data_IF_994987110070
#
_entry.id   IF_994987110070
#
_cell.length_a   1.000
_cell.length_b   1.000
_cell.length_c   1.000
_cell.angle_alpha   90.00
_cell.angle_beta   90.00
_cell.angle_gamma   90.00
#
_symmetry.space_group_name_H-M   'P 1'
#
loop_
_entity.id
_entity.type
_entity.pdbx_description
1 polymer ?
#
# COMPACT_ATOMS: atom_id res chain seq x y z
N UNK A 1 -29.31 15.12 3.52
CA UNK A 1 -27.45 14.98 2.40
C UNK A 1 -26.57 14.33 3.59
N UNK A 2 -26.28 14.94 4.75
CA UNK A 2 -25.68 14.15 6.05
C UNK A 2 -26.11 13.04 6.36
N UNK A 3 -27.37 12.40 6.22
CA UNK A 3 -27.85 11.08 6.88
C UNK A 3 -27.55 10.54 5.77
N UNK A 4 -26.90 10.81 4.12
CA UNK A 4 -26.50 9.90 3.28
C UNK A 4 -25.15 9.48 3.12
N UNK A 5 -24.30 10.30 3.25
CA UNK A 5 -22.72 10.35 3.80
C UNK A 5 -22.55 9.54 4.98
N UNK A 6 -23.02 9.69 5.89
CA UNK A 6 -22.77 8.61 7.21
C UNK A 6 -22.88 7.46 7.11
N UNK A 7 -24.13 6.79 6.31
CA UNK A 7 -24.53 5.86 6.11
C UNK A 7 -23.72 5.28 4.84
N UNK A 8 -23.55 6.18 3.81
CA UNK A 8 -21.85 5.38 3.28
C UNK A 8 -20.59 5.04 3.77
N UNK A 9 -20.29 5.90 4.70
CA UNK A 9 -18.88 5.94 5.68
C UNK A 9 -19.06 4.52 5.98
N UNK A 10 -19.92 4.37 7.04
CA UNK A 10 -20.48 3.26 7.81
C UNK A 10 -20.29 1.96 7.20
N UNK A 11 -20.94 1.91 6.01
CA UNK A 11 -21.03 0.97 5.20
C UNK A 11 -19.42 0.28 4.44
N UNK A 12 -18.67 1.75 3.71
CA UNK A 12 -17.28 1.24 3.22
C UNK A 12 -16.11 0.60 5.10
N UNK A 13 -16.67 1.12 5.82
CA UNK A 13 -15.98 0.93 7.28
C UNK A 13 -16.36 -0.79 7.33
N UNK A 14 -17.47 -0.71 7.50
CA UNK A 14 -17.53 -2.75 7.70
C UNK A 14 -17.05 -3.19 6.58
N UNK A 15 -17.55 -3.30 5.58
CA UNK A 15 -16.77 -3.81 3.95
C UNK A 15 -15.07 -3.51 4.44
N UNK A 16 -14.69 -2.78 4.97
CA UNK A 16 -13.21 -2.75 4.67
C UNK A 16 -12.39 -3.49 6.10
N UNK A 17 -13.56 -3.60 7.52
CA UNK A 17 -13.04 -4.54 8.26
C UNK A 17 -13.30 -6.05 8.05
N UNK A 18 -14.81 -5.61 7.49
CA UNK A 18 -15.19 -7.42 7.15
C UNK A 18 -13.97 -8.17 6.08
N UNK A 19 -13.25 -7.17 5.32
CA UNK A 19 -12.49 -7.69 4.17
C UNK A 19 -11.01 -8.26 4.84
N UNK A 20 -10.38 -7.67 5.86
CA UNK A 20 -9.63 -7.78 6.69
C UNK A 20 -9.99 -9.03 7.86
N UNK A 21 -10.91 -9.40 8.34
CA UNK A 21 -11.43 -9.77 9.38
C UNK A 21 -11.46 -10.98 8.72
N UNK A 22 -12.21 -11.64 7.45
CA UNK A 22 -12.08 -12.40 6.16
C UNK A 22 -11.21 -13.14 5.83
N UNK A 23 -10.20 -12.20 5.24
CA UNK A 23 -9.24 -12.71 4.11
C UNK A 23 -7.64 -12.83 5.14
N UNK A 24 -7.85 -12.19 6.31
CA UNK A 24 -6.53 -11.83 6.85
C UNK A 24 -6.28 -12.20 8.38
N UNK A 25 -7.15 -11.96 9.01
CA UNK A 25 -8.01 -12.02 10.82
C UNK A 25 -7.47 -13.67 10.77
N UNK A 26 -7.98 -14.73 9.85
CA UNK A 26 -7.67 -15.98 10.13
C UNK A 26 -6.66 -16.08 10.00
N UNK A 27 -5.35 -15.76 8.96
CA UNK A 27 -4.03 -16.02 8.56
C UNK A 27 -2.95 -15.73 9.78
N UNK A 28 -3.79 -14.59 10.39
CA UNK A 28 -3.40 -13.91 11.99
C UNK A 28 -3.16 -14.66 13.12
N UNK A 29 -4.79 -15.29 12.98
CA UNK A 29 -4.51 -16.66 14.05
C UNK A 29 -3.94 -17.77 13.79
N UNK A 30 -3.94 -18.24 12.50
CA UNK A 30 -3.41 -19.48 12.24
C UNK A 30 -1.59 -19.36 12.38
N UNK A 31 -1.12 -17.75 12.61
CA UNK A 31 0.42 -17.56 12.39
C UNK A 31 0.25 -17.39 14.13
N UNK A 32 -0.25 -17.35 15.23
CA UNK A 32 -0.58 -17.03 16.21
C UNK A 32 -0.28 -18.36 17.05
N UNK A 33 -1.42 -19.26 16.28
CA UNK A 33 -1.28 -20.77 17.01
C UNK A 33 -0.24 -21.44 16.35
N UNK A 34 0.54 -21.17 15.08
CA UNK A 34 1.58 -21.92 14.94
C UNK A 34 3.21 -21.44 15.61
N UNK A 35 2.75 -20.15 16.00
CA UNK A 35 3.57 -19.67 16.94
C UNK A 35 3.55 -20.42 18.39
N UNK A 36 2.45 -20.74 18.85
CA UNK A 36 2.35 -21.01 19.88
C UNK A 36 2.74 -22.73 20.41
N UNK A 37 2.05 -23.27 19.21
CA UNK A 37 2.06 -25.28 19.03
C UNK A 37 3.09 -25.46 18.22
N UNK A 38 3.59 -25.07 17.40
CA UNK A 38 4.94 -25.25 16.13
C UNK A 38 4.13 -25.45 14.68
N UNK A 39 4.52 -26.25 13.60
CA UNK A 39 4.30 -26.93 13.02
C UNK A 39 3.74 -28.43 12.86
N UNK A 40 3.04 -28.65 12.93
CA UNK A 40 2.26 -30.44 12.72
C UNK A 40 1.16 -30.15 13.65
N UNK A 41 0.14 -31.80 12.61
CA UNK A 41 -0.77 -31.78 13.77
C UNK A 41 -0.86 -32.05 15.31
N UNK A 42 -1.72 -31.97 16.04
CA UNK A 42 -1.28 -32.69 17.44
C UNK A 42 -0.77 -34.07 17.81
N UNK A 43 0.57 -34.39 18.44
CA UNK A 43 0.95 -35.88 18.03
C UNK A 43 -0.35 -36.86 18.22
N UNK A 44 -0.18 -37.50 17.09
CA UNK A 44 -1.37 -38.47 16.89
C UNK A 44 -1.95 -38.68 15.68
N UNK A 45 -1.98 -38.05 15.08
CA UNK A 45 -2.63 -37.99 13.93
C UNK A 45 -2.23 -38.44 12.38
N UNK A 46 -2.72 -39.50 12.08
CA UNK A 46 -1.85 -40.55 11.16
C UNK A 46 -1.55 -40.01 9.53
N UNK A 47 0.25 -40.37 9.18
CA UNK A 47 0.30 -39.96 8.20
C UNK A 47 0.09 -40.48 6.51
N UNK A 48 -1.24 -40.16 6.06
CA UNK A 48 -2.01 -40.86 4.98
C UNK A 48 -2.57 -39.35 4.76
N UNK A 49 -2.09 -38.54 3.59
CA UNK A 49 -3.27 -37.87 2.62
C UNK A 49 -2.25 -36.37 2.17
N UNK A 50 -1.17 -36.56 1.66
CA UNK A 50 -0.01 -35.32 1.76
C UNK A 50 -0.72 -34.24 0.24
N UNK A 51 -1.52 -35.17 -0.72
CA UNK A 51 -1.86 -33.79 -2.10
C UNK A 51 -3.08 -33.65 -2.51
N UNK A 52 -4.44 -34.15 -1.75
CA UNK A 52 -5.34 -33.78 -2.08
C UNK A 52 -6.23 -33.01 -0.86
N UNK A 53 -5.29 -32.83 0.34
CA UNK A 53 -5.60 -32.21 1.41
C UNK A 53 -5.12 -30.52 1.04
N UNK A 54 -3.86 -30.56 0.24
CA UNK A 54 -3.72 -29.41 -0.43
C UNK A 54 -4.35 -28.53 -1.17
N UNK A 55 -5.03 -29.33 -2.17
CA UNK A 55 -5.69 -28.45 -2.74
C UNK A 55 -7.11 -28.07 -2.04
N UNK A 56 -7.47 -28.79 -1.18
CA UNK A 56 -9.06 -28.45 -0.39
C UNK A 56 -8.44 -27.35 0.49
N UNK A 57 -7.13 -27.11 1.04
CA UNK A 57 -6.53 -25.83 1.71
C UNK A 57 -6.33 -24.94 1.07
N UNK A 58 -5.98 -24.97 -0.41
CA UNK A 58 -5.41 -23.99 -1.29
C UNK A 58 -7.06 -23.36 -1.58
N UNK A 59 -8.17 -23.93 -2.34
CA UNK A 59 -9.40 -23.61 -2.47
C UNK A 59 -10.27 -22.89 -1.35
N UNK A 60 -9.91 -23.59 0.14
CA UNK A 60 -10.19 -22.79 1.40
C UNK A 60 -9.99 -21.32 1.48
N UNK A 61 -8.54 -21.20 1.10
CA UNK A 61 -7.66 -19.85 1.63
C UNK A 61 -7.94 -18.96 0.48
N UNK A 62 -7.96 -19.26 -1.10
CA UNK A 62 -8.24 -18.52 -2.20
C UNK A 62 -10.14 -18.37 -2.29
N UNK A 63 -10.83 -19.04 -1.50
CA UNK A 63 -11.59 -18.70 -1.48
C UNK A 63 -11.85 -17.00 -0.05
N UNK A 64 -11.66 -17.70 1.00
CA UNK A 64 -11.87 -16.37 1.67
C UNK A 64 -10.95 -15.28 1.22
N UNK A 65 -9.76 -15.06 0.33
CA UNK A 65 -8.83 -13.91 -0.56
C UNK A 65 -10.18 -13.52 -1.57
N UNK A 66 -10.99 -14.30 -1.98
CA UNK A 66 -11.65 -13.76 -2.95
C UNK A 66 -12.98 -13.05 -2.71
N UNK A 67 -13.15 -13.69 -1.63
CA UNK A 67 -14.51 -12.72 -0.39
C UNK A 67 -13.84 -11.59 -0.18
N UNK A 68 -12.96 -11.34 0.37
CA UNK A 68 -11.95 -10.53 1.18
C UNK A 68 -11.61 -9.25 -0.06
N UNK A 69 -11.17 -9.77 -1.49
CA UNK A 69 -11.16 -8.87 -2.85
C UNK A 69 -12.41 -8.49 -3.15
N UNK A 70 -13.50 -9.21 -3.22
CA UNK A 70 -14.96 -9.01 -3.11
C UNK A 70 -15.27 -8.09 -2.24
N UNK A 71 -15.46 -7.76 -0.81
CA UNK A 71 -15.42 -6.91 -0.08
C UNK A 71 -14.98 -5.60 -0.19
N UNK A 72 -13.15 -5.49 -0.57
CA UNK A 72 -12.83 -4.64 -0.69
C UNK A 72 -13.11 -4.05 -1.86
N UNK A 73 -13.32 -4.69 -3.15
CA UNK A 73 -13.84 -4.35 -4.16
C UNK A 73 -15.69 -3.09 -3.74
N UNK A 74 -16.21 -3.73 -3.22
CA UNK A 74 -17.07 -3.14 -2.68
C UNK A 74 -17.08 -1.78 -1.58
N UNK A 75 -16.45 -1.93 -0.76
CA UNK A 75 -15.90 -0.95 0.26
C UNK A 75 -15.53 0.45 -1.11
N UNK A 76 -13.96 0.23 -1.90
CA UNK A 76 -13.49 0.72 -3.05
C UNK A 76 -14.75 1.44 -3.94
N UNK A 77 -15.75 0.49 -4.29
CA UNK A 77 -16.78 0.90 -5.29
C UNK A 77 -17.85 2.00 -4.46
N UNK A 78 -17.94 1.60 -3.37
CA UNK A 78 -19.03 2.64 -2.55
C UNK A 78 -18.07 3.80 -2.37
N UNK A 79 -16.82 3.98 -2.05
CA UNK A 79 -16.02 5.13 -1.88
C UNK A 79 -16.21 6.24 -3.36
N UNK A 80 -16.54 5.65 -4.27
CA UNK A 80 -16.63 6.34 -5.55
C UNK A 80 -15.65 5.55 -6.81
N UNK A 81 -17.02 4.51 -7.46
CA UNK A 81 -15.97 3.87 -8.42
C UNK A 81 -15.00 3.98 -9.22
N UNK A 82 -14.92 5.36 -9.70
CA UNK A 82 -13.39 6.28 -10.95
C UNK A 82 -12.01 6.21 -10.30
N UNK A 83 -12.12 6.87 -9.30
CA UNK A 83 -10.74 7.73 -8.16
C UNK A 83 -10.51 6.31 -7.88
N UNK A 84 -10.92 5.77 -7.07
CA UNK A 84 -10.27 4.73 -6.28
C UNK A 84 -9.72 3.34 -6.87
N UNK A 85 -10.29 2.98 -8.14
CA UNK A 85 -9.96 2.13 -8.76
C UNK A 85 -8.81 2.39 -9.86
N UNK A 86 -8.76 3.21 -10.32
CA UNK A 86 -7.79 3.93 -11.26
C UNK A 86 -6.81 4.30 -10.33
N UNK A 87 -6.28 4.80 -8.97
CA UNK A 87 -5.62 4.59 -8.38
C UNK A 87 -4.75 3.57 -7.83
N UNK A 88 -5.93 2.03 -7.74
CA UNK A 88 -4.76 0.92 -7.69
C UNK A 88 -3.95 0.54 -9.29
N UNK A 89 -4.73 0.88 -10.12
CA UNK A 89 -4.49 0.67 -11.44
C UNK A 89 -3.40 1.21 -11.80
N UNK A 90 -3.51 2.54 -11.83
CA UNK A 90 -3.11 3.84 -12.20
C UNK A 90 -1.84 4.73 -11.23
N UNK A 91 -2.11 4.25 -10.31
CA UNK A 91 -1.53 5.45 -9.04
C UNK A 91 -1.98 6.66 -9.10
N UNK A 92 -0.99 7.13 -8.12
CA UNK A 92 -1.70 8.90 -8.15
C UNK A 92 -0.90 9.47 -8.77
N UNK A 93 -1.18 10.58 -8.85
CA UNK A 93 0.29 11.82 -9.68
C UNK A 93 0.64 12.58 -9.08
N UNK A 94 1.83 12.30 -8.78
CA UNK A 94 2.76 13.46 -7.80
C UNK A 94 2.84 14.86 -8.33
N UNK A 95 2.80 15.64 -7.41
CA UNK A 95 3.02 16.88 -8.12
C UNK A 95 4.41 17.56 -8.37
N UNK A 96 5.13 16.75 -7.77
CA UNK A 96 6.99 17.09 -8.08
C UNK A 96 7.62 16.27 -8.92
N UNK A 97 8.42 16.86 -10.20
CA UNK A 97 8.84 15.90 -10.68
C UNK A 97 10.41 15.80 -10.29
N UNK A 98 10.90 14.73 -10.38
CA UNK A 98 12.54 14.53 -9.91
C UNK A 98 12.50 13.25 -8.66
N UNK A 99 12.06 13.90 -7.89
CA UNK A 99 11.95 13.71 -6.09
C UNK A 99 11.55 12.11 -6.12
N UNK A 100 10.59 12.16 -6.65
CA UNK A 100 9.71 10.76 -6.87
C UNK A 100 10.82 9.52 -7.03
N UNK A 101 12.15 9.84 -7.77
CA UNK A 101 12.21 9.36 -8.55
C UNK A 101 13.66 8.34 -7.54
N UNK A 102 13.71 9.50 -6.82
CA UNK A 102 15.13 9.24 -5.75
C UNK A 102 14.30 8.44 -4.35
N UNK A 103 13.26 9.10 -4.04
CA UNK A 103 12.48 8.33 -2.86
C UNK A 103 12.31 6.92 -3.05
N UNK A 104 11.25 6.47 -4.41
CA UNK A 104 11.37 5.47 -4.70
C UNK A 104 12.70 4.42 -4.36
N UNK A 105 13.87 4.88 -5.26
CA UNK A 105 14.90 4.08 -4.77
C UNK A 105 15.20 4.26 -3.77
N UNK A 106 15.29 4.53 -2.76
CA UNK A 106 15.29 4.95 -1.21
C UNK A 106 14.57 4.03 -0.29
N UNK A 107 13.14 3.88 -0.82
CA UNK A 107 12.07 3.05 -0.04
C UNK A 107 12.63 1.53 -0.67
N UNK A 108 13.54 1.34 -1.90
CA UNK A 108 13.39 0.23 -2.86
C UNK A 108 15.20 -0.37 -1.97
N UNK A 109 15.53 0.10 -1.95
CA UNK A 109 16.87 -0.10 -1.06
C UNK A 109 16.58 -0.18 0.28
N UNK A 110 15.65 0.36 0.67
CA UNK A 110 15.54 0.19 1.92
C UNK A 110 14.83 -1.52 2.11
N UNK A 111 13.95 -1.77 1.47
CA UNK A 111 12.89 -2.93 1.05
C UNK A 111 13.76 -4.37 0.85
N UNK A 112 15.00 -4.10 -0.02
CA UNK A 112 16.11 -4.81 -0.58
C UNK A 112 16.51 -5.00 1.04
N UNK A 113 17.03 -3.74 1.62
CA UNK A 113 18.15 -4.00 2.82
C UNK A 113 17.58 -4.80 4.06
N UNK A 114 16.33 -5.02 4.15
CA UNK A 114 15.21 -5.43 5.23
C UNK A 114 15.13 -7.21 4.48
N UNK A 115 15.29 -7.15 2.93
CA UNK A 115 15.10 -8.31 2.91
C UNK A 115 16.47 -9.23 2.81
N UNK A 116 17.87 -8.77 2.12
CA UNK A 116 18.73 -9.49 2.37
C UNK A 116 19.13 -9.69 3.86
N UNK A 117 19.04 -8.69 4.92
CA UNK A 117 18.70 -9.19 6.24
C UNK A 117 17.73 -10.27 6.60
N UNK A 118 16.50 -10.02 6.35
CA UNK A 118 15.87 -11.56 6.33
C UNK A 118 17.23 -12.63 5.82
N UNK A 119 17.04 -12.69 4.23
CA UNK A 119 17.92 -14.45 4.17
C UNK A 119 18.69 -14.70 4.74
N UNK A 120 19.77 -13.67 5.24
CA UNK A 120 21.47 -13.90 6.08
C UNK A 120 20.85 -14.77 7.29
N UNK A 121 19.71 -13.80 7.89
CA UNK A 121 19.30 -14.64 9.55
C UNK A 121 18.29 -15.31 9.34
N UNK A 122 18.05 -15.30 8.41
CA UNK A 122 16.73 -16.58 9.02
C UNK A 122 17.14 -17.41 8.92
N UNK A 123 16.58 -18.83 10.12
CA UNK A 123 17.13 -20.04 10.05
C UNK A 123 16.35 -21.17 8.87
N UNK A 124 16.94 -21.71 8.61
CA UNK A 124 16.74 -22.74 7.62
C UNK A 124 15.21 -23.42 8.09
N UNK A 125 13.86 -22.89 7.46
CA UNK A 125 13.05 -23.46 7.40
C UNK A 125 13.36 -25.01 7.10
N UNK A 126 12.45 -25.66 8.27
CA UNK A 126 12.30 -27.64 7.86
C UNK A 126 12.12 -27.59 6.45
N UNK A 127 12.78 -28.70 5.90
CA UNK A 127 12.83 -28.84 4.33
C UNK A 127 11.71 -29.33 4.78
N UNK A 128 10.40 -28.62 3.40
CA UNK A 128 9.02 -29.11 3.31
C UNK A 128 9.28 -30.63 2.50
N UNK A 129 8.57 -31.67 3.16
CA UNK A 129 8.18 -32.80 2.26
C UNK A 129 7.44 -32.65 1.12
N UNK A 130 8.58 -32.83 0.12
CA UNK A 130 7.85 -32.80 -1.65
C UNK A 130 6.93 -33.82 -1.93
N UNK A 131 6.48 -34.75 -1.05
CA UNK A 131 5.66 -35.62 -0.86
C UNK A 131 4.52 -34.87 -0.34
N UNK A 132 4.22 -34.33 0.61
CA UNK A 132 2.93 -33.60 1.13
C UNK A 132 2.83 -32.00 0.57
N UNK A 133 4.15 -31.42 -0.09
CA UNK A 133 3.32 -29.90 -0.68
C UNK A 133 4.38 -30.00 -1.94
N UNK A 134 3.40 -29.67 -2.63
CA UNK A 134 4.10 -29.35 -4.09
C UNK A 134 4.59 -28.29 -4.53
N UNK A 135 5.80 -28.09 -5.58
CA UNK A 135 6.40 -26.71 -5.47
C UNK A 135 5.03 -25.85 -6.26
N UNK A 136 4.46 -26.07 -7.20
CA UNK A 136 3.34 -25.53 -8.21
C UNK A 136 2.03 -24.54 -7.08
N UNK A 137 1.94 -25.16 -5.95
CA UNK A 137 0.99 -24.53 -4.58
C UNK A 137 1.85 -23.94 -3.77
N UNK A 138 2.93 -23.71 -3.70
CA UNK A 138 3.25 -22.97 -2.63
C UNK A 138 3.85 -21.68 -3.67
N UNK A 139 3.91 -21.31 -4.94
CA UNK A 139 4.49 -20.55 -5.97
C UNK A 139 3.01 -19.71 -5.57
N UNK A 140 1.99 -21.27 -6.23
CA UNK A 140 0.55 -20.13 -6.03
C UNK A 140 -0.15 -19.35 -5.20
N UNK A 141 0.21 -20.07 -4.11
CA UNK A 141 -0.37 -19.61 -2.76
C UNK A 141 0.56 -18.33 -2.27
N UNK A 142 1.88 -18.23 -2.29
CA UNK A 142 2.50 -17.44 -2.21
C UNK A 142 2.07 -15.70 -3.24
N UNK A 143 2.01 -15.88 -4.74
CA UNK A 143 1.57 -14.70 -5.38
C UNK A 143 -0.16 -14.52 -5.03
N UNK A 144 -0.85 -15.65 -4.66
CA UNK A 144 -2.48 -15.20 -4.69
C UNK A 144 -2.80 -14.67 -3.21
N UNK A 145 -2.11 -15.86 -2.42
CA UNK A 145 -2.41 -14.73 -0.87
C UNK A 145 -1.35 -14.30 -0.46
N UNK A 146 -0.21 -14.59 -0.33
CA UNK A 146 1.26 -13.35 0.03
C UNK A 146 0.92 -11.95 -0.88
N UNK A 147 1.29 -12.02 -1.98
CA UNK A 147 1.40 -10.90 -3.12
C UNK A 147 -0.07 -10.24 -2.88
N UNK A 148 -0.98 -11.00 -3.85
CA UNK A 148 -2.08 -10.08 -4.07
C UNK A 148 -3.07 -10.04 -2.66
N UNK A 149 -3.07 -10.71 -1.79
CA UNK A 149 -3.92 -10.47 -0.89
C UNK A 149 -3.50 -9.64 0.33
N UNK A 150 -2.31 -9.66 0.73
CA UNK A 150 -1.39 -8.39 1.52
C UNK A 150 -1.84 -7.37 1.21
N UNK A 151 -1.02 -7.26 -0.19
CA UNK A 151 -0.90 -5.55 -1.09
C UNK A 151 -2.21 -5.11 -0.80
N UNK A 152 -3.37 -5.58 -1.34
CA UNK A 152 -4.93 -5.29 -1.91
C UNK A 152 -5.69 -4.58 -0.34
N UNK A 153 -5.43 -6.28 0.68
CA UNK A 153 -6.35 -5.62 1.14
C UNK A 153 -5.72 -4.88 2.60
N UNK A 154 -4.27 -5.73 3.36
CA UNK A 154 -3.53 -5.02 4.48
C UNK A 154 -3.20 -3.71 4.02
N UNK A 155 -2.52 -4.00 3.10
CA UNK A 155 -1.87 -2.33 2.46
C UNK A 155 -2.80 -1.24 2.31
N UNK A 156 -3.31 -1.33 0.42
CA UNK A 156 -4.00 -0.21 -0.38
C UNK A 156 -5.22 -0.05 0.50
N UNK A 157 -6.45 -1.34 0.71
CA UNK A 157 -7.32 -1.02 1.11
C UNK A 157 -7.63 -0.12 2.43
N UNK A 158 -6.83 -0.08 3.56
CA UNK A 158 -6.92 0.58 4.56
C UNK A 158 -6.41 2.36 4.24
N UNK A 159 -5.60 2.43 3.82
CA UNK A 159 -4.52 3.47 3.16
C UNK A 159 -5.93 4.92 2.31
N UNK A 160 -6.25 3.61 1.27
CA UNK A 160 -7.79 4.20 0.29
C UNK A 160 -8.80 4.72 1.13
N UNK A 161 -9.38 4.05 2.57
CA UNK A 161 -10.19 3.98 3.23
C UNK A 161 -10.04 5.37 4.14
N UNK A 162 -8.70 5.64 4.67
CA UNK A 162 -8.13 6.43 5.25
C UNK A 162 -7.86 7.90 4.65
N UNK A 163 -7.98 7.73 3.72
CA UNK A 163 -7.63 8.76 2.34
C UNK A 163 -8.80 9.53 2.06
N UNK A 164 -9.96 8.71 2.14
CA UNK A 164 -11.23 9.49 1.09
C UNK A 164 -12.12 9.61 2.82
N UNK A 165 -12.17 8.83 3.88
CA UNK A 165 -12.80 9.10 4.84
C UNK A 165 -11.95 10.07 6.10
N UNK A 166 -10.77 10.09 6.23
CA UNK A 166 -10.33 10.31 7.14
C UNK A 166 -9.09 11.61 6.37
N UNK A 167 -8.97 12.02 5.78
CA UNK A 167 -7.57 12.54 5.09
C UNK A 167 -7.11 13.09 5.94
N UNK A 168 -7.58 14.05 7.12
CA UNK A 168 -6.42 14.55 8.02
C UNK A 168 -5.75 13.95 9.03
N UNK A 169 -5.95 12.87 8.82
CA UNK A 169 -4.70 11.84 9.78
C UNK A 169 -3.82 11.57 8.86
N UNK A 170 -4.02 11.47 7.61
CA UNK A 170 -2.61 11.77 6.88
C UNK A 170 -1.59 12.54 6.59
N UNK A 171 -2.49 14.04 6.51
CA UNK A 171 -2.04 15.25 6.74
C UNK A 171 -1.15 16.00 7.74
N UNK A 172 -1.50 15.21 9.03
CA UNK A 172 -0.44 15.84 10.46
C UNK A 172 0.34 14.67 10.78
N UNK A 173 1.86 14.85 10.81
CA UNK A 173 2.68 14.20 11.14
C UNK A 173 2.22 13.15 12.12
N UNK A 174 2.19 13.02 13.68
CA UNK A 174 1.77 12.33 14.64
C UNK A 174 0.92 11.60 14.01
N UNK A 175 -0.45 11.84 13.38
CA UNK A 175 -1.22 10.62 13.51
C UNK A 175 -1.04 9.96 12.03
N UNK A 176 -0.67 10.36 10.91
CA UNK A 176 -0.15 9.40 10.06
C UNK A 176 1.64 8.13 10.26
N UNK A 177 1.92 8.99 11.14
CA UNK A 177 3.33 8.23 11.78
C UNK A 177 2.53 7.09 12.23
N UNK A 178 1.28 7.43 13.30
CA UNK A 178 0.50 6.24 14.31
C UNK A 178 -0.03 5.12 12.80
N UNK A 179 -0.73 5.76 11.90
CA UNK A 179 -1.19 5.05 11.27
C UNK A 179 -0.37 3.96 10.32
N UNK A 180 1.01 4.80 10.34
CA UNK A 180 2.03 3.89 9.08
C UNK A 180 2.43 2.95 10.38
N UNK A 181 2.57 2.88 11.34
CA UNK A 181 3.22 1.83 12.38
C UNK A 181 1.97 0.89 12.35
N UNK A 182 0.50 1.34 12.88
CA UNK A 182 -0.33 0.23 12.81
C UNK A 182 -0.39 -0.68 11.26
N UNK A 183 -0.13 -0.10 10.30
CA UNK A 183 0.26 -1.28 9.04
C UNK A 183 1.13 -1.99 8.97
N UNK A 184 2.14 -1.30 9.75
CA UNK A 184 3.33 -2.21 9.68
C UNK A 184 3.25 -3.27 10.75
N UNK A 185 2.54 -2.66 11.57
CA UNK A 185 2.44 -4.11 12.80
C UNK A 185 0.71 -5.02 12.19
N UNK A 186 0.31 -4.52 11.36
CA UNK A 186 -0.82 -5.91 10.52
C UNK A 186 0.16 -6.43 9.84
N UNK A 187 0.73 -5.95 9.17
CA UNK A 187 2.13 -7.05 8.12
C UNK A 187 2.69 -8.08 8.85
N UNK A 188 3.43 -7.14 10.08
CA UNK A 188 4.18 -8.15 10.63
C UNK A 188 3.37 -9.54 11.34
N UNK A 189 1.94 -9.25 11.91
CA UNK A 189 1.29 -9.77 12.71
C UNK A 189 1.01 -10.99 11.89
N UNK A 190 1.06 -11.00 10.76
CA UNK A 190 1.05 -12.24 9.99
C UNK A 190 1.87 -12.96 9.68
N UNK A 191 3.23 -12.34 9.68
CA UNK A 191 4.80 -13.54 10.09
C UNK A 191 5.15 -14.00 11.50
N UNK A 192 4.08 -13.78 12.51
CA UNK A 192 4.75 -14.10 14.13
C UNK A 192 5.10 -15.63 13.63
N UNK A 193 4.48 -16.84 13.04
CA UNK A 193 4.41 -18.26 12.40
C UNK A 193 6.94 -18.24 12.65
N UNK A 194 6.97 -16.65 12.50
CA UNK A 194 8.30 -17.21 12.07
C UNK A 194 9.04 -16.79 13.27
N UNK A 195 8.16 -16.66 14.76
CA UNK A 195 9.05 -16.35 16.15
C UNK A 195 9.83 -14.81 15.62
N UNK A 196 10.46 -14.40 16.61
CA UNK A 196 11.64 -13.25 16.90
C UNK A 196 12.39 -13.43 15.00
N UNK A 197 12.10 -13.94 13.90
CA UNK A 197 12.26 -13.51 12.73
C UNK A 197 11.26 -13.33 12.03
N UNK A 198 10.33 -12.78 12.86
CA UNK A 198 9.16 -12.05 11.88
C UNK A 198 9.80 -9.96 11.78
N UNK A 199 10.82 -10.10 12.52
CA UNK A 199 11.09 -8.23 12.86
C UNK A 199 12.16 -8.45 11.15
N UNK A 200 12.72 -9.27 10.68
CA UNK A 200 13.04 -8.76 9.62
C UNK A 200 12.49 -8.78 8.20
N UNK A 201 10.98 -8.91 8.83
CA UNK A 201 10.14 -8.03 7.80
C UNK A 201 9.94 -6.65 7.62
N UNK A 202 10.43 -6.19 9.19
CA UNK A 202 10.28 -4.91 9.38
C UNK A 202 10.43 -3.51 8.50
N UNK A 203 11.81 -3.56 7.52
CA UNK A 203 11.64 -2.93 6.86
C UNK A 203 11.35 -2.65 5.60
N UNK A 204 10.85 -3.99 5.16
CA UNK A 204 9.87 -4.62 3.77
C UNK A 204 8.34 -3.87 4.54
N UNK A 205 8.11 -4.13 5.63
CA UNK A 205 6.56 -3.71 5.69
C UNK A 205 6.68 -1.75 5.75
N UNK A 206 7.96 -1.46 6.37
CA UNK A 206 7.93 -0.15 6.11
C UNK A 206 7.90 0.41 5.27
N UNK A 207 8.50 0.02 4.01
CA UNK A 207 9.33 0.18 2.62
C UNK A 207 7.85 0.44 1.90
N UNK A 208 7.16 -1.05 1.73
CA UNK A 208 6.03 -0.69 1.23
C UNK A 208 5.24 -0.18 1.86
N UNK A 209 4.66 0.17 3.09
CA UNK A 209 3.05 1.35 3.27
C UNK A 209 4.26 2.71 2.83
N UNK A 210 5.01 2.97 2.67
CA UNK A 210 5.73 4.48 2.07
C UNK A 210 6.05 4.45 1.03
N UNK A 211 5.53 3.10 0.26
CA UNK A 211 6.00 3.61 -1.34
C UNK A 211 4.73 3.63 -1.88
N UNK A 212 3.42 2.64 -0.84
CA UNK A 212 1.93 2.95 -1.28
C UNK A 212 1.59 4.43 -1.05
N UNK A 213 1.96 5.11 -0.02
CA UNK A 213 1.68 6.30 0.50
C UNK A 213 1.78 7.06 -0.34
N UNK A 214 3.35 7.17 -1.09
CA UNK A 214 4.12 8.01 -2.26
C UNK A 214 3.21 7.74 -3.74
N UNK A 215 3.43 6.35 -3.85
CA UNK A 215 3.16 6.04 -5.58
C UNK A 215 1.25 6.25 -5.58
N UNK A 216 0.71 5.51 -4.53
CA UNK A 216 -0.40 5.14 -4.69
C UNK A 216 -0.61 3.75 -5.77
N UNK A 217 0.76 2.90 -6.31
CA UNK A 217 0.75 1.83 -7.07
C UNK A 217 0.80 0.78 -6.74
N UNK A 218 -0.14 -0.04 -6.26
CA UNK A 218 -0.17 -1.70 -5.55
C UNK A 218 0.65 -2.46 -6.31
N UNK A 219 0.87 -2.48 -7.83
CA UNK A 219 1.36 -3.59 -8.87
C UNK A 219 2.50 -4.10 -8.47
N UNK A 220 3.78 -2.60 -8.47
CA UNK A 220 4.68 -3.45 -8.33
C UNK A 220 5.42 -3.20 -7.09
N UNK A 221 4.78 -4.01 -5.99
CA UNK A 221 4.43 -4.27 -4.17
C UNK A 221 4.02 -6.00 -4.72
N UNK A 222 2.84 -5.67 -5.10
CA UNK A 222 2.56 -7.21 -5.94
C UNK A 222 3.59 -8.34 -6.81
N UNK A 223 4.15 -7.44 -7.54
CA UNK A 223 5.07 -8.52 -7.88
C UNK A 223 6.50 -8.51 -7.58
N UNK A 224 6.92 -7.56 -7.04
CA UNK A 224 8.47 -8.10 -6.01
C UNK A 224 8.02 -8.37 -4.61
N UNK A 225 6.51 -8.69 -4.55
CA UNK A 225 5.98 -9.79 -3.38
C UNK A 225 5.87 -11.22 -3.77
N UNK A 226 5.34 -11.73 -5.14
CA UNK A 226 5.09 -12.65 -5.99
C UNK A 226 6.36 -13.28 -6.17
N UNK A 227 7.55 -12.58 -6.55
CA UNK A 227 8.55 -13.06 -6.99
C UNK A 227 9.51 -13.58 -5.62
N UNK A 228 9.27 -12.70 -4.74
CA UNK A 228 10.00 -13.42 -3.22
C UNK A 228 9.65 -15.09 -2.84
N UNK A 229 8.49 -14.63 -2.90
CA UNK A 229 7.29 -16.13 -2.65
C UNK A 229 7.94 -16.90 -2.83
N UNK A 230 8.13 -16.84 -4.81
CA UNK A 230 8.27 -17.64 -5.88
C UNK A 230 9.54 -18.12 -5.74
N UNK A 231 10.97 -17.14 -5.26
CA UNK A 231 12.15 -17.85 -4.91
C UNK A 231 12.45 -18.76 -3.88
N UNK A 232 11.60 -18.34 -2.83
CA UNK A 232 11.16 -18.84 -1.18
C UNK A 232 10.93 -20.31 -1.62
N UNK A 233 9.95 -20.48 -2.46
CA UNK A 233 9.34 -21.74 -2.33
C UNK A 233 10.24 -22.22 -3.82
N UNK A 234 11.23 -22.04 -4.59
CA UNK A 234 12.16 -22.71 -5.60
C UNK A 234 13.36 -22.81 -4.26
N UNK A 235 13.84 -22.23 -3.15
CA UNK A 235 14.76 -22.36 -2.02
C UNK A 235 14.33 -23.80 -1.41
N UNK A 236 12.90 -23.83 -0.98
CA UNK A 236 12.58 -24.70 0.31
C UNK A 236 12.58 -26.10 -0.79
N UNK A 237 11.87 -26.03 -2.01
CA UNK A 237 12.36 -27.17 -2.82
C UNK A 237 13.40 -27.26 -3.71
N UNK A 238 14.50 -27.10 -3.19
CA UNK A 238 16.21 -27.16 -3.73
C UNK A 238 16.10 -26.92 -4.78
N UNK A 239 15.43 -26.53 -5.48
CA UNK A 239 15.21 -26.19 -7.00
C UNK A 239 16.54 -24.84 -7.30
N UNK A 240 16.77 -23.99 -6.51
CA UNK A 240 18.02 -23.26 -6.23
C UNK A 240 18.50 -23.62 -5.06
N UNK A 241 19.89 -23.51 -4.65
CA UNK A 241 20.29 -24.23 -4.10
C UNK A 241 21.88 -23.07 -3.52
N UNK A 242 22.06 -22.06 -4.76
CA UNK A 242 23.06 -20.91 -4.18
C UNK A 242 22.52 -19.49 -3.59
N UNK A 243 23.19 -18.97 -2.72
CA UNK A 243 22.89 -17.98 -2.55
C UNK A 243 22.67 -16.73 -3.75
N UNK A 244 23.82 -16.89 -4.21
CA UNK A 244 23.93 -16.03 -6.09
C UNK A 244 22.67 -16.46 -7.14
N UNK A 245 22.17 -17.58 -6.69
CA UNK A 245 21.13 -17.58 -7.63
C UNK A 245 20.08 -16.86 -7.13
N UNK A 246 19.50 -17.04 -5.36
CA UNK A 246 18.49 -16.11 -5.25
C UNK A 246 18.48 -14.43 -5.38
N UNK A 247 20.57 -14.16 -4.96
CA UNK A 247 20.50 -12.90 -5.21
C UNK A 247 20.50 -12.19 -6.86
N UNK A 248 20.16 -12.66 -7.46
CA UNK A 248 20.40 -12.91 -9.38
C UNK A 248 18.75 -12.69 -9.72
N UNK A 249 18.30 -13.86 -9.09
CA UNK A 249 16.31 -13.92 -9.31
C UNK A 249 15.92 -12.43 -8.60
N UNK A 250 16.25 -12.28 -7.63
CA UNK A 250 15.53 -10.64 -6.84
C UNK A 250 16.42 -9.59 -7.40
N UNK A 251 17.53 -10.04 -7.94
CA UNK A 251 18.13 -8.41 -8.33
C UNK A 251 17.16 -7.96 -9.89
N UNK A 252 17.07 -9.39 -10.52
CA UNK A 252 16.23 -8.94 -11.86
C UNK A 252 15.19 -8.55 -11.29
N UNK A 253 14.10 -8.92 -10.69
CA UNK A 253 13.04 -8.36 -9.95
C UNK A 253 13.00 -7.08 -9.56
N UNK A 254 13.84 -6.86 -8.97
CA UNK A 254 13.66 -5.52 -8.50
C UNK A 254 14.48 -4.63 -9.04
N UNK A 255 14.94 -4.64 -10.31
CA UNK A 255 15.60 -3.89 -11.96
C UNK A 255 14.34 -3.72 -12.41
N UNK A 256 13.39 -5.12 -12.77
CA UNK A 256 12.37 -4.73 -13.41
C UNK A 256 11.25 -3.55 -12.45
N UNK A 257 11.05 -3.82 -11.21
CA UNK A 257 10.03 -3.37 -10.49
C UNK A 257 10.77 -1.29 -10.60
N UNK A 258 11.89 -1.40 -10.65
CA UNK A 258 12.25 0.10 -10.83
C UNK A 258 12.18 0.40 -12.41
N UNK A 259 12.17 -0.58 -13.57
CA UNK A 259 12.34 -0.13 -14.47
C UNK A 259 11.21 -0.05 -14.69
N UNK A 260 9.80 -0.65 -14.38
CA UNK A 260 8.19 -0.19 -14.61
C UNK A 260 7.84 1.20 -13.84
N UNK A 261 8.57 1.23 -12.59
CA UNK A 261 8.13 2.62 -11.92
C UNK A 261 8.92 4.22 -12.85
N UNK A 262 9.97 3.59 -13.40
CA UNK A 262 10.82 4.79 -14.21
C UNK A 262 10.11 4.90 -15.72
N UNK A 263 9.34 3.74 -16.20
CA UNK A 263 8.47 3.54 -17.15
C UNK A 263 7.11 4.49 -16.81
N UNK A 264 6.69 4.45 -16.08
CA UNK A 264 5.48 5.31 -15.66
C UNK A 264 5.83 6.40 -15.40
N UNK A 265 6.44 6.75 -14.57
CA UNK A 265 7.29 8.20 -14.55
C UNK A 265 7.27 8.83 -15.75
N UNK A 266 7.91 8.10 -17.22
CA UNK A 266 7.95 8.62 -18.57
C UNK A 266 7.27 8.66 -19.08
N UNK A 267 6.25 7.83 -19.19
CA UNK A 267 5.07 8.13 -20.23
C UNK A 267 3.96 9.11 -20.12
N UNK A 268 4.20 9.52 -18.65
CA UNK A 268 3.39 10.64 -17.84
C UNK A 268 3.97 12.23 -18.37
N UNK A 269 4.95 12.12 -19.24
CA UNK A 269 5.30 13.73 -19.47
C UNK A 269 5.50 14.25 -20.45
N UNK A 270 4.66 13.37 -21.68
CA UNK A 270 4.38 14.03 -22.68
C UNK A 270 3.80 14.90 -22.74
N UNK A 271 4.41 16.79 -23.38
CA UNK A 271 3.78 16.95 -23.38
C UNK A 271 2.54 17.00 -24.01
N UNK A 272 1.18 17.80 -23.56
CA UNK A 272 0.14 18.13 -24.37
C UNK A 272 0.72 19.12 -25.42
N UNK A 273 1.62 18.92 -26.33
CA UNK A 273 1.64 20.36 -26.99
C UNK A 273 0.32 20.72 -27.49
N UNK A 274 -0.22 21.55 -26.75
CA UNK A 274 -0.80 22.79 -27.62
C UNK A 274 -0.63 22.76 -28.75
N UNK A 275 -0.89 22.08 -29.87
CA UNK A 275 -1.31 22.19 -31.32
C UNK A 275 -1.94 23.48 -31.09
N UNK A 276 -1.29 24.84 -30.96
CA UNK A 276 -1.38 26.21 -31.41
C UNK A 276 -2.60 25.93 -32.48
N UNK A 277 -3.88 26.69 -32.02
CA UNK A 277 -4.37 26.89 -33.34
C UNK A 277 -4.27 27.91 -33.92
N UNK A 278 -2.89 28.05 -34.28
CA UNK A 278 -2.56 28.94 -35.17
C UNK A 278 -2.60 28.77 -36.83
N UNK A 279 -3.50 29.01 -37.49
CA UNK A 279 -3.78 28.02 -38.63
C UNK A 279 -5.53 28.23 -39.16
N UNK A 280 -6.44 28.60 -38.05
CA UNK A 280 -7.54 29.03 -38.91
C UNK A 280 -7.73 30.42 -39.14
N UNK A 281 -6.95 30.69 -40.45
CA UNK A 281 -6.86 31.45 -41.38
C UNK A 281 -8.80 32.68 -40.77
N UNK A 282 -8.46 33.69 -40.64
CA UNK A 282 -9.20 34.89 -40.34
C UNK A 282 -9.85 35.11 -42.16
N UNK A 283 -10.89 34.62 -42.65
CA UNK A 283 -11.34 35.24 -43.75
C UNK A 283 -12.79 35.82 -42.68
N UNK A 284 -12.42 37.07 -42.91
CA UNK A 284 -13.40 38.47 -42.74
C UNK A 284 -14.60 37.87 -43.38
N UNK A 285 -15.79 38.01 -42.69
CA UNK A 285 -17.03 38.23 -43.53
C UNK A 285 -18.33 39.03 -42.44
N UNK A 286 -18.73 40.37 -42.40
CA UNK A 286 -19.44 41.51 -41.65
C UNK A 286 -20.44 40.76 -41.80
N UNK A 287 -21.46 41.38 -40.21
CA UNK A 287 -22.96 42.06 -40.48
C UNK A 287 -23.69 40.63 -40.02
N UNK A 288 -24.50 40.33 -38.52
CA UNK A 288 -25.87 40.54 -38.27
C UNK A 288 -25.68 40.63 -36.85
N UNK A 289 -26.19 42.16 -36.29
CA UNK A 289 -26.74 42.32 -34.83
C UNK A 289 -27.56 41.52 -34.44
N UNK A 290 -27.48 40.62 -33.23
CA UNK A 290 -28.29 39.97 -32.49
C UNK A 290 -28.23 40.66 -31.50
N UNK A 291 -28.10 41.47 -30.71
CA UNK A 291 -28.26 42.24 -29.15
C UNK A 291 -29.16 41.09 -28.44
N UNK A 292 -28.12 40.27 -27.42
CA UNK A 292 -28.24 39.05 -26.14
C UNK A 292 -28.21 39.77 -25.43
N UNK A 293 -29.03 39.52 -24.20
CA UNK A 293 -28.82 40.34 -23.08
C UNK A 293 -27.79 40.58 -21.94
N UNK A 294 -26.94 41.49 -21.65
CA UNK A 294 -26.05 41.73 -20.45
C UNK A 294 -26.43 40.42 -19.54
N UNK A 295 -25.17 39.50 -19.22
CA UNK A 295 -25.42 38.96 -17.74
C UNK A 295 -24.48 39.88 -17.36
N UNK A 296 -24.95 40.00 -15.48
CA UNK A 296 -24.19 41.22 -14.78
C UNK A 296 -22.23 40.46 -14.26
N UNK A 297 -21.14 41.19 -14.35
CA UNK A 297 -20.59 40.39 -14.36
C UNK A 297 -20.38 40.25 -12.96
N UNK A 298 -20.23 38.82 -12.60
CA UNK A 298 -19.32 37.69 -11.43
C UNK A 298 -18.46 38.54 -10.65
N UNK A 299 -18.85 39.51 -9.80
CA UNK A 299 -17.52 39.89 -8.88
C UNK A 299 -16.40 39.15 -8.43
N UNK A 300 -15.32 39.12 -9.13
CA UNK A 300 -13.93 38.88 -8.13
C UNK A 300 -14.12 38.92 -7.04
N UNK A 301 -13.95 38.26 -6.25
CA UNK A 301 -13.80 38.33 -4.79
C UNK A 301 -11.91 38.31 -4.85
N UNK A 302 -11.34 39.69 -5.26
CA UNK A 302 -9.99 39.73 -4.68
C UNK A 302 -10.00 39.84 -3.02
N UNK A 303 -9.41 38.85 -2.46
CA UNK A 303 -9.74 39.45 -0.85
C UNK A 303 -8.08 39.37 -0.99
N UNK A 304 -7.94 40.80 -0.65
CA UNK A 304 -6.45 41.56 0.19
C UNK A 304 -6.63 40.40 1.65
N UNK A 305 -5.27 39.86 1.47
CA UNK A 305 -5.44 39.76 2.91
C UNK A 305 -3.41 39.51 2.90
N UNK A 306 -2.93 41.00 2.86
CA UNK A 306 -1.41 41.49 3.39
C UNK A 306 -1.39 42.58 4.17
N UNK A 307 -1.81 42.50 5.67
CA UNK A 307 -1.73 43.47 6.47
C UNK A 307 -2.05 42.70 7.73
N UNK A 308 -1.32 43.22 8.55
CA UNK A 308 -1.19 42.81 10.19
C UNK A 308 -1.15 41.22 10.64
N UNK A 309 -0.03 41.27 11.29
CA UNK A 309 0.98 40.86 12.99
C UNK A 309 2.34 40.60 12.21
N UNK A 310 2.65 41.34 12.95
CA UNK A 310 4.22 41.64 13.08
C UNK A 310 4.61 42.33 14.03
N UNK A 311 3.81 42.82 15.00
CA UNK A 311 4.34 43.64 15.94
C UNK A 311 5.43 43.15 17.48
N UNK A 312 6.62 43.31 16.97
CA UNK A 312 7.19 43.11 18.22
C UNK A 312 7.26 43.53 19.85
N UNK A 313 7.04 43.24 20.84
CA UNK A 313 6.14 43.71 21.63
C UNK A 313 7.58 43.24 22.29
N UNK A 314 8.56 44.82 22.65
CA UNK A 314 9.39 45.41 23.64
C UNK A 314 8.38 44.98 24.86
N UNK A 315 8.75 44.33 25.49
CA UNK A 315 8.64 44.45 26.79
C UNK A 315 9.78 44.06 27.70
N UNK A 316 10.04 45.24 28.74
CA UNK A 316 11.02 46.11 29.49
C UNK A 316 10.70 44.92 31.03
N UNK A 317 11.91 44.79 31.03
CA UNK A 317 12.25 44.11 32.80
C UNK A 317 11.59 45.50 33.83
N UNK A 318 10.89 44.51 35.13
CA UNK A 318 10.08 45.36 35.84
C UNK A 318 10.43 44.30 37.50
N UNK A 319 11.64 44.42 38.08
CA UNK A 319 12.00 44.02 39.45
C UNK A 319 10.72 44.62 40.18
N UNK A 320 10.36 43.07 40.86
CA UNK A 320 10.04 43.75 42.36
C UNK A 320 10.35 42.58 43.22
N UNK A 321 10.73 42.91 44.36
CA UNK A 321 10.97 41.46 45.31
C UNK A 321 10.02 41.91 46.55
N UNK A 322 9.36 41.24 47.24
CA UNK A 322 8.85 41.09 48.72
C UNK A 322 8.55 39.69 48.69
N UNK A 323 8.80 38.75 49.76
CA UNK A 323 9.28 38.61 51.08
C UNK A 323 7.74 37.76 51.55
N UNK A 324 7.84 36.81 51.99
CA UNK A 324 7.94 36.32 53.54
C UNK A 324 6.43 36.52 54.43
N UNK A 325 5.97 35.10 54.43
CA UNK A 325 5.39 34.82 56.08
C UNK A 325 4.22 33.62 55.68
N UNK A 326 4.71 32.52 55.99
CA UNK A 326 4.39 31.31 57.64
C UNK A 326 3.76 30.36 56.45
#
# INVERSE_FOLDING_TARGET
>A
MLVAREVKSGLVLLLAVLAYVVGYGWAVMLSVQILLHGYGPPEGSGSGSGSSSDGVLFAGEATLLIVALLLAGGAAWSLGRRPVLLEWLIGRRHRVPGWGLLVAGVLLLLDLAGFWLFVWISPSQPAQDPATHALWYDIARGIWLGAIGEEFVVLALPIVVVRQLAPQLLQRARPAAMFVALLVIARIAYHLYQGAWAWSHLPWAVGAVLLYLWTGHVWPQILAHAFYDTTLALSDHHEISQPAEMVLLHGVATALVILGLLMMARGRRRPVTSASPAGAELTHTDELSVSLPLRPPRRSRSHDILGRVLQPGCASASSRPHATER
#
